data_IF_672594399235
#
_entry.id   IF_672594399235
#
_cell.length_a   1.000
_cell.length_b   1.000
_cell.length_c   1.000
_cell.angle_alpha   90.00
_cell.angle_beta   90.00
_cell.angle_gamma   90.00
#
_symmetry.space_group_name_H-M   'P 1'
#
loop_
_entity.id
_entity.type
_entity.pdbx_description
1 polymer ?
#
# COMPACT_ATOMS: atom_id res chain seq x y z
N UNK A 1 8.26 13.05 -14.64
CA UNK A 1 6.98 13.28 -13.94
C UNK A 1 6.21 13.89 -15.48
N UNK A 2 5.01 12.56 -15.98
CA UNK A 2 4.56 12.61 -17.06
C UNK A 2 3.45 13.95 -17.29
N UNK A 3 3.32 14.86 -17.29
CA UNK A 3 1.99 15.83 -17.16
C UNK A 3 0.98 15.74 -17.94
N UNK A 4 0.93 14.30 -18.67
CA UNK A 4 -0.30 13.95 -19.08
C UNK A 4 -0.85 13.41 -18.04
N UNK A 5 -0.13 12.33 -17.50
CA UNK A 5 -0.96 11.71 -16.85
C UNK A 5 -2.00 12.58 -15.28
N UNK A 6 -1.00 13.78 -15.43
CA UNK A 6 -1.74 14.65 -14.12
C UNK A 6 -2.88 15.48 -14.80
N UNK A 7 -2.65 15.78 -15.94
CA UNK A 7 -3.61 16.72 -16.72
C UNK A 7 -4.98 15.38 -17.01
N UNK A 8 -4.66 14.12 -17.33
CA UNK A 8 -6.28 13.82 -17.46
C UNK A 8 -6.33 13.47 -15.93
N UNK A 9 -5.91 12.98 -15.08
CA UNK A 9 -6.35 12.56 -13.95
C UNK A 9 -7.16 14.02 -12.60
N UNK A 10 -6.40 14.91 -13.27
CA UNK A 10 -7.52 16.40 -12.70
C UNK A 10 -8.65 16.46 -13.45
N UNK A 11 -9.14 16.44 -14.72
CA UNK A 11 -9.69 16.57 -15.22
C UNK A 11 -10.76 14.99 -15.65
N UNK A 12 -10.42 14.44 -14.51
CA UNK A 12 -11.26 12.81 -14.35
C UNK A 12 -11.10 12.03 -15.74
N UNK A 13 -10.33 12.08 -16.78
CA UNK A 13 -10.22 11.69 -17.88
C UNK A 13 -9.18 10.26 -17.79
N UNK A 14 -10.61 8.97 -16.69
CA UNK A 14 -9.07 8.24 -16.02
C UNK A 14 -9.05 7.02 -17.58
N UNK A 15 -9.61 7.17 -18.92
CA UNK A 15 -9.39 6.44 -19.99
C UNK A 15 -8.10 6.77 -20.34
N UNK A 16 -7.95 8.05 -20.91
CA UNK A 16 -6.35 7.97 -21.08
C UNK A 16 -5.20 8.16 -20.19
N UNK A 17 -5.63 8.11 -18.88
CA UNK A 17 -4.84 8.33 -17.91
C UNK A 17 -3.97 6.50 -18.10
N UNK A 18 -5.29 5.89 -18.04
CA UNK A 18 -5.07 4.56 -17.89
C UNK A 18 -4.12 3.95 -18.85
N UNK A 19 -4.46 4.75 -20.00
CA UNK A 19 -3.38 3.83 -21.41
C UNK A 19 -1.93 4.31 -20.99
N UNK A 20 -1.77 5.34 -20.55
CA UNK A 20 -0.41 5.91 -19.68
C UNK A 20 0.10 4.98 -18.43
N UNK A 21 -0.71 4.38 -17.73
CA UNK A 21 -0.12 3.69 -16.58
C UNK A 21 -0.12 2.57 -17.79
N UNK A 22 -0.66 2.27 -18.41
CA UNK A 22 0.37 0.50 -19.41
C UNK A 22 1.47 0.40 -19.97
N UNK A 23 2.15 1.96 -19.92
CA UNK A 23 3.20 2.03 -20.88
C UNK A 23 4.41 2.33 -19.89
N UNK A 24 3.97 2.61 -18.80
CA UNK A 24 5.12 2.55 -17.56
C UNK A 24 5.41 1.87 -16.77
N UNK A 25 6.80 1.36 -15.83
CA UNK A 25 6.85 0.59 -14.52
C UNK A 25 6.20 0.76 -14.01
N UNK A 26 5.80 -0.14 -12.84
CA UNK A 26 5.23 0.02 -11.44
C UNK A 26 5.81 1.13 -10.51
N UNK A 27 7.19 1.04 -10.50
CA UNK A 27 7.91 1.94 -9.84
C UNK A 27 7.50 3.43 -10.65
N UNK A 28 7.52 3.64 -11.51
CA UNK A 28 7.38 4.80 -12.34
C UNK A 28 5.76 5.47 -11.99
N UNK A 29 5.14 4.51 -12.13
CA UNK A 29 3.33 4.81 -11.46
C UNK A 29 3.22 5.12 -10.40
N UNK A 30 4.27 3.96 -9.39
CA UNK A 30 3.69 4.75 -8.05
C UNK A 30 4.28 5.73 -7.21
N UNK A 31 5.26 6.41 -7.78
CA UNK A 31 5.82 7.53 -8.29
C UNK A 31 5.73 8.98 -8.33
N UNK A 32 4.77 8.71 -9.57
CA UNK A 32 3.76 9.51 -9.62
C UNK A 32 2.73 9.29 -9.30
N UNK A 33 2.04 8.52 -8.99
CA UNK A 33 1.04 8.85 -7.70
C UNK A 33 0.97 9.19 -6.56
N UNK A 34 1.72 8.60 -5.75
CA UNK A 34 2.23 9.16 -4.59
C UNK A 34 2.74 10.88 -4.96
N UNK A 35 3.14 11.44 -5.38
CA UNK A 35 3.97 12.45 -5.64
C UNK A 35 2.51 13.61 -5.98
N UNK A 36 1.56 13.05 -7.23
CA UNK A 36 0.62 13.85 -7.51
C UNK A 36 -0.61 13.66 -6.01
N UNK A 37 -0.59 12.68 -5.50
CA UNK A 37 -1.45 12.90 -4.66
C UNK A 37 -1.13 13.27 -3.48
N UNK A 38 0.25 14.02 -2.81
CA UNK A 38 0.62 14.89 -2.61
C UNK A 38 0.77 16.57 -2.44
N UNK A 39 0.50 16.15 -3.77
CA UNK A 39 0.60 18.09 -4.09
C UNK A 39 -0.89 18.44 -4.30
N UNK A 40 -2.05 17.56 -4.62
CA UNK A 40 -3.33 17.98 -4.77
C UNK A 40 -4.40 17.26 -4.07
N UNK A 41 -3.61 16.70 -2.92
CA UNK A 41 -4.59 15.63 -1.89
C UNK A 41 -5.93 15.12 -2.21
N UNK A 42 -5.98 14.74 -3.65
CA UNK A 42 -6.95 14.59 -4.00
C UNK A 42 -7.21 13.10 -4.13
N UNK A 43 -8.51 12.42 -3.81
CA UNK A 43 -9.04 11.05 -4.09
C UNK A 43 -9.28 10.67 -4.94
N UNK A 44 -9.52 11.69 -6.59
CA UNK A 44 -9.12 11.24 -7.56
C UNK A 44 -7.94 10.21 -7.75
N UNK A 45 -6.87 10.43 -7.41
CA UNK A 45 -5.37 9.67 -7.42
C UNK A 45 -5.97 7.95 -6.74
N UNK A 46 -6.81 8.00 -6.09
CA UNK A 46 -6.94 6.80 -5.52
C UNK A 46 -8.08 6.48 -6.29
N UNK A 47 -9.15 6.79 -6.82
CA UNK A 47 -10.18 6.28 -7.58
C UNK A 47 -9.50 5.85 -8.85
N UNK A 48 -8.57 6.28 -9.31
CA UNK A 48 -7.97 5.82 -10.59
C UNK A 48 -6.96 4.55 -10.34
N UNK A 49 -6.16 4.74 -8.94
CA UNK A 49 -5.35 3.64 -8.56
C UNK A 49 -6.81 1.99 -8.06
N UNK A 50 -7.80 2.18 -8.18
CA UNK A 50 -8.94 1.31 -7.74
C UNK A 50 -9.24 0.70 -9.04
N UNK A 51 -9.74 2.21 -10.33
CA UNK A 51 -9.82 2.00 -11.70
C UNK A 51 -8.89 0.72 -12.52
N UNK A 52 -7.53 0.84 -12.04
CA UNK A 52 -6.22 -0.26 -12.25
C UNK A 52 -6.21 -1.46 -11.67
N UNK A 53 -6.50 -1.78 -10.36
CA UNK A 53 -7.12 -2.66 -9.82
C UNK A 53 -8.64 -3.13 -10.34
N UNK A 54 -9.47 -2.83 -10.29
CA UNK A 54 -10.09 -3.50 -11.49
C UNK A 54 -10.34 -4.20 -12.80
N UNK A 55 -9.30 -3.06 -13.58
CA UNK A 55 -8.89 -4.05 -14.68
C UNK A 55 -7.31 -4.92 -14.89
N UNK A 56 -7.01 -4.61 -14.00
CA UNK A 56 -4.94 -5.37 -14.01
C UNK A 56 -4.84 -5.96 -12.98
N UNK A 57 -5.59 -6.08 -11.27
CA UNK A 57 -5.29 -6.99 -10.22
C UNK A 57 -4.21 -6.98 -9.72
N UNK A 58 -3.57 -6.62 -9.80
CA UNK A 58 -1.88 -7.18 -9.15
C UNK A 58 -1.59 -6.74 -7.41
N UNK A 59 -0.93 -7.13 -6.66
CA UNK A 59 -0.28 -6.67 -5.51
C UNK A 59 0.75 -5.38 -5.45
N UNK A 60 1.39 -4.98 -6.52
CA UNK A 60 1.81 -3.94 -6.49
C UNK A 60 1.15 -2.89 -6.86
N UNK A 61 -0.24 -3.13 -7.31
CA UNK A 61 -1.08 -1.85 -7.37
C UNK A 61 -1.82 -1.91 -6.15
N UNK A 62 -2.00 -2.90 -5.62
CA UNK A 62 -2.66 -3.08 -4.03
C UNK A 62 -1.56 -1.83 -3.45
N UNK A 63 0.17 -2.30 -3.11
CA UNK A 63 0.85 -1.71 -2.76
C UNK A 63 1.03 -0.38 -2.87
N UNK A 64 0.57 0.45 -3.81
CA UNK A 64 0.28 2.15 -4.23
C UNK A 64 -0.89 2.69 -3.45
N UNK A 65 -1.74 1.87 -3.69
CA UNK A 65 -3.06 2.34 -2.85
C UNK A 65 -2.91 2.23 -1.22
N UNK A 66 -2.17 1.14 -0.92
CA UNK A 66 -1.92 1.01 0.51
C UNK A 66 -1.21 2.46 1.10
N UNK A 67 -0.28 2.78 0.13
CA UNK A 67 0.90 3.53 -0.13
C UNK A 67 0.10 5.37 0.19
N UNK A 68 -0.65 5.31 -1.03
CA UNK A 68 -1.53 6.67 -0.76
C UNK A 68 -2.71 6.72 0.08
N UNK A 69 -2.58 5.95 0.96
CA UNK A 69 -4.19 5.90 2.12
C UNK A 69 -2.98 5.57 3.61
N UNK A 70 -1.78 5.67 3.45
CA UNK A 70 -1.10 5.82 4.50
C UNK A 70 -0.37 6.79 4.63
N UNK A 71 0.23 7.73 3.63
CA UNK A 71 0.50 9.17 3.47
C UNK A 71 0.03 10.20 3.10
N UNK A 72 0.11 10.00 1.77
CA UNK A 72 -0.49 11.90 0.91
C UNK A 72 -2.04 11.73 1.15
N UNK A 73 -2.98 10.74 1.42
CA UNK A 73 -4.14 10.51 1.75
C UNK A 73 -4.88 10.15 2.84
N UNK A 74 -3.89 9.98 4.32
CA UNK A 74 -3.91 9.76 5.60
C UNK A 74 -4.87 10.40 6.09
N UNK A 75 -5.28 11.57 5.83
CA UNK A 75 -6.19 12.56 6.59
C UNK A 75 -7.42 12.14 6.14
N UNK A 76 -7.87 11.80 5.19
CA UNK A 76 -9.30 10.97 4.87
C UNK A 76 -9.79 9.76 5.99
N UNK A 77 -11.24 9.83 6.25
CA UNK A 77 -11.58 9.23 7.63
C UNK A 77 -11.85 7.90 6.76
N UNK A 78 -11.00 6.72 7.12
CA UNK A 78 -11.56 5.57 6.94
C UNK A 78 -10.01 5.24 5.77
N UNK A 79 -9.53 6.40 5.58
CA UNK A 79 -7.76 5.74 4.92
C UNK A 79 -7.00 4.45 5.59
N UNK A 80 -6.68 4.52 6.36
CA UNK A 80 -6.28 3.49 7.02
C UNK A 80 -6.44 2.19 7.44
N UNK A 81 -8.08 2.04 7.32
CA UNK A 81 -9.26 0.39 7.21
C UNK A 81 -8.71 0.53 5.75
N UNK A 82 -9.02 1.07 4.85
CA UNK A 82 -8.94 0.88 3.34
C UNK A 82 -7.37 0.09 2.72
N UNK A 83 -6.41 1.20 3.46
CA UNK A 83 -4.83 0.47 3.61
C UNK A 83 -5.16 -0.87 3.88
N UNK A 84 -5.54 -1.02 5.24
CA UNK A 84 -5.33 -2.74 5.70
C UNK A 84 -6.17 -3.44 4.95
N UNK A 85 -7.21 -2.91 3.81
CA UNK A 85 -7.62 -3.89 3.16
C UNK A 85 -6.70 -4.11 2.33
N UNK A 86 -5.99 -3.17 1.62
CA UNK A 86 -5.22 -3.37 0.07
C UNK A 86 -4.12 -4.33 0.91
N UNK A 87 -3.20 -4.23 2.24
CA UNK A 87 -2.09 -4.95 2.37
C UNK A 87 -2.57 -6.41 2.53
N UNK A 88 -3.86 -6.63 3.22
CA UNK A 88 -4.08 -8.63 3.20
C UNK A 88 -4.64 -8.74 1.17
N UNK A 89 -5.34 -7.84 0.69
CA UNK A 89 -5.57 -8.52 -0.30
C UNK A 89 -3.97 -8.88 -1.18
N UNK A 90 -3.11 -8.30 -1.12
CA UNK A 90 -1.67 -8.10 -1.58
C UNK A 90 -0.90 -9.26 -1.57
N UNK A 91 -1.16 -9.48 0.48
CA UNK A 91 -0.93 -10.87 0.94
C UNK A 91 -1.15 -12.02 -0.06
N UNK A 92 -2.74 -12.21 0.24
CA UNK A 92 -3.11 -13.04 -0.57
C UNK A 92 -2.64 -13.50 -2.04
N UNK A 93 -2.61 -12.65 -2.88
CA UNK A 93 -2.09 -12.47 -3.91
C UNK A 93 -0.57 -13.48 -4.03
N UNK A 94 0.10 -12.71 -3.25
CA UNK A 94 1.61 -12.95 -3.15
C UNK A 94 1.39 -14.45 -1.87
N UNK A 95 0.55 -14.82 -1.92
CA UNK A 95 0.63 -16.28 -1.55
C UNK A 95 2.05 -16.26 -0.17
N UNK A 96 2.10 -15.20 0.72
CA UNK A 96 2.58 -14.96 1.81
C UNK A 96 4.53 -14.98 1.14
N UNK A 97 5.28 -14.58 -0.26
CA UNK A 97 5.88 -14.68 -0.65
C UNK A 97 6.68 -13.64 -0.58
N UNK A 98 5.73 -12.38 -0.44
CA UNK A 98 6.57 -11.19 -0.83
C UNK A 98 6.53 -10.36 0.60
N UNK A 99 7.63 -9.75 0.73
CA UNK A 99 8.26 -8.83 1.99
C UNK A 99 7.06 -7.87 2.25
N UNK A 100 7.30 -6.77 0.93
CA UNK A 100 6.22 -5.93 1.05
C UNK A 100 4.88 -5.65 1.74
N UNK A 101 4.32 -6.50 1.35
CA UNK A 101 2.56 -6.57 1.36
C UNK A 101 2.79 -7.01 3.18
N UNK A 102 4.05 -7.81 3.75
CA UNK A 102 3.58 -8.21 4.72
C UNK A 102 4.51 -6.88 5.85
N UNK A 103 4.94 -6.80 5.42
CA UNK A 103 5.55 -5.65 5.85
C UNK A 103 4.36 -4.74 6.21
N UNK A 104 3.72 -3.81 5.07
CA UNK A 104 2.95 -3.05 5.19
C UNK A 104 1.62 -3.18 5.96
N UNK A 105 1.19 -4.19 6.06
CA UNK A 105 0.41 -4.58 7.31
C UNK A 105 1.00 -4.46 8.72
N UNK A 106 2.29 -5.14 8.98
CA UNK A 106 2.69 -5.28 10.23
C UNK A 106 3.11 -4.09 10.58
N UNK A 107 3.47 -2.86 9.69
CA UNK A 107 3.36 -1.66 9.91
C UNK A 107 2.46 -0.90 11.00
N UNK A 108 1.21 -1.46 10.24
CA UNK A 108 -0.07 -0.65 10.55
C UNK A 108 -0.49 -0.88 12.33
N UNK A 109 0.68 -2.47 12.55
CA UNK A 109 0.47 -3.10 13.71
C UNK A 109 0.86 -1.84 14.61
N UNK A 110 2.23 -1.36 14.64
CA UNK A 110 3.35 -0.51 15.23
C UNK A 110 2.55 1.02 15.18
N UNK A 111 1.71 1.62 14.10
CA UNK A 111 1.27 3.07 14.48
C UNK A 111 0.04 2.51 15.75
N UNK A 112 -0.19 1.82 16.10
CA UNK A 112 -1.34 1.47 17.11
C UNK A 112 -2.57 1.13 16.98
N UNK A 113 -2.91 1.33 15.16
CA UNK A 113 -4.17 1.22 14.71
C UNK A 113 -4.69 -0.29 14.76
N UNK A 114 -6.01 0.10 15.66
CA UNK A 114 -6.56 -1.30 15.57
C UNK A 114 -7.27 -2.15 15.02
N UNK A 115 -6.40 -2.24 13.74
CA UNK A 115 -6.71 -2.91 12.56
C UNK A 115 -5.88 -4.35 12.31
N UNK A 116 -4.84 -4.30 13.51
CA UNK A 116 -4.13 -5.66 13.41
C UNK A 116 -4.12 -5.95 14.58
N UNK A 117 -4.14 -7.57 15.17
CA UNK A 117 -4.15 -7.96 16.10
C UNK A 117 -2.95 -7.89 16.71
N UNK A 118 -2.82 -8.34 17.64
CA UNK A 118 -1.05 -8.97 19.04
C UNK A 118 -0.96 -9.97 17.80
N UNK A 119 -1.76 -11.30 17.86
CA UNK A 119 -1.58 -12.33 17.23
C UNK A 119 -1.40 -12.36 15.95
N UNK A 120 -2.20 -11.68 15.13
CA UNK A 120 -1.72 -11.16 13.97
C UNK A 120 -0.50 -10.33 13.23
N UNK A 121 -0.25 -9.80 13.84
CA UNK A 121 1.36 -9.05 13.97
C UNK A 121 2.63 -9.94 14.28
N UNK A 122 2.40 -10.83 15.14
CA UNK A 122 3.18 -11.89 15.68
C UNK A 122 3.49 -12.88 14.70
N UNK A 123 2.57 -13.07 13.73
CA UNK A 123 2.31 -14.12 12.84
C UNK A 123 3.48 -13.39 11.31
N UNK A 124 3.04 -12.34 11.52
CA UNK A 124 3.11 -11.64 10.29
C UNK A 124 4.87 -11.63 10.08
N UNK A 125 5.21 -10.96 11.36
CA UNK A 125 6.57 -11.06 11.63
C UNK A 125 7.48 -11.87 12.11
N UNK A 126 7.03 -13.44 12.03
CA UNK A 126 7.42 -14.53 11.76
C UNK A 126 7.63 -15.11 10.46
N UNK A 127 6.44 -14.88 9.90
CA UNK A 127 6.73 -14.93 8.19
C UNK A 127 7.75 -13.80 7.50
N UNK A 128 7.99 -13.11 8.08
CA UNK A 128 9.17 -12.02 7.48
C UNK A 128 10.50 -12.99 7.46
N UNK A 129 10.53 -12.63 9.05
CA UNK A 129 11.81 -13.39 9.50
C UNK A 129 11.89 -14.74 8.79
N UNK A 130 11.24 -15.69 7.85
CA UNK A 130 11.56 -16.96 7.58
C UNK A 130 11.69 -16.44 6.47
N UNK A 131 11.51 -15.14 5.52
CA UNK A 131 12.35 -14.61 4.18
C UNK A 131 13.23 -14.01 3.93
N UNK A 132 13.76 -13.01 5.40
CA UNK A 132 14.78 -12.13 5.58
C UNK A 132 15.07 -12.15 7.17
N UNK A 133 15.83 -13.06 7.73
CA UNK A 133 16.25 -12.76 8.83
C UNK A 133 16.26 -11.90 9.98
N UNK A 134 17.06 -10.69 8.72
CA UNK A 134 17.58 -9.71 9.83
C UNK A 134 16.72 -8.75 9.57
N UNK A 135 15.23 -8.35 9.06
CA UNK A 135 14.39 -7.62 8.97
C UNK A 135 13.80 -7.27 10.46
N UNK A 136 14.13 -5.70 10.14
CA UNK A 136 14.30 -5.02 11.06
C UNK A 136 13.24 -4.51 11.78
N UNK A 137 12.11 -4.33 11.07
CA UNK A 137 10.71 -4.32 11.35
C UNK A 137 9.83 -4.92 12.28
N UNK A 138 9.89 -7.01 11.89
CA UNK A 138 9.66 -7.88 12.28
C UNK A 138 10.85 -8.44 13.58
N UNK A 139 11.67 -7.71 14.05
CA UNK A 139 12.93 -8.31 14.69
C UNK A 139 12.43 -6.99 15.97
N UNK A 140 12.16 -6.09 15.90
CA UNK A 140 11.45 -4.46 16.48
C UNK A 140 10.12 -5.46 17.37
N UNK A 141 9.25 -5.55 16.07
CA UNK A 141 7.70 -6.28 16.45
C UNK A 141 7.71 -7.65 17.84
N UNK A 142 8.39 -8.72 17.11
CA UNK A 142 8.77 -9.78 18.10
C UNK A 142 9.75 -9.27 19.51
N UNK A 143 10.35 -8.19 19.78
CA UNK A 143 11.39 -7.86 20.72
C UNK A 143 10.07 -7.38 21.80
N UNK A 144 9.17 -6.49 20.96
CA UNK A 144 7.91 -5.55 21.76
C UNK A 144 6.70 -6.06 22.11
N UNK A 145 6.50 -7.48 21.70
CA UNK A 145 5.48 -8.77 22.12
C UNK A 145 5.81 -9.28 23.11
N UNK A 146 7.31 -9.99 23.18
CA UNK A 146 8.00 -10.74 23.83
C UNK A 146 7.86 -10.03 25.02
N UNK A 147 8.39 -8.88 25.47
CA UNK A 147 8.30 -7.93 26.48
C UNK A 147 6.88 -7.42 27.58
N UNK A 148 5.66 -8.51 26.74
CA UNK A 148 4.64 -8.21 27.30
C UNK A 148 4.25 -9.35 28.04
N UNK A 149 4.43 -9.31 29.06
CA UNK A 149 4.47 -10.64 30.38
C UNK A 149 3.53 -10.33 31.69
#
# INVERSE_FOLDING_TARGET
MNSDLEDYLIKGDFEQAFHIAQTISYDELEKQMLYLAYENESIANYTFINLLLIELESWKLHGIAYKLLTSSLSFIEGAYVSAAYHARKAIEITSYQEIGPLEDLLFLYTESLTLVSQQEALRLAKDILNLEEDHKLAKQVIGKLSNVE
#
